data_IF_558768216952
#
_entry.id   IF_558768216952
#
_cell.length_a   1.000
_cell.length_b   1.000
_cell.length_c   1.000
_cell.angle_alpha   90.00
_cell.angle_beta   90.00
_cell.angle_gamma   90.00
#
_symmetry.space_group_name_H-M   'P 1'
#
loop_
_entity.id
_entity.type
_entity.pdbx_description
1 polymer ?
#
# COMPACT_ATOMS: atom_id res chain seq x y z
N UNK A 1 -35.55 -8.13 -9.84
CA UNK A 1 -34.74 -6.88 -9.40
C UNK A 1 -33.74 -6.81 -10.27
N UNK A 2 -33.42 -5.26 -11.20
CA UNK A 2 -32.58 -5.68 -12.49
C UNK A 2 -31.46 -4.62 -11.50
N UNK A 3 -30.25 -5.29 -11.77
CA UNK A 3 -29.00 -5.39 -11.31
C UNK A 3 -28.53 -4.14 -11.92
N UNK A 4 -28.84 -2.74 -11.13
CA UNK A 4 -28.25 -1.75 -11.48
C UNK A 4 -26.50 -1.51 -11.60
N UNK A 5 -25.98 -2.24 -12.16
CA UNK A 5 -24.62 -1.93 -11.92
C UNK A 5 -23.73 -1.12 -12.81
N UNK A 6 -23.61 0.19 -11.93
CA UNK A 6 -23.03 1.04 -12.61
C UNK A 6 -22.00 1.21 -11.80
N UNK A 7 -20.90 1.25 -12.81
CA UNK A 7 -19.24 1.42 -12.43
C UNK A 7 -19.28 3.22 -12.52
N UNK A 8 -19.74 3.30 -11.26
CA UNK A 8 -19.00 5.13 -10.47
C UNK A 8 -17.72 5.05 -10.62
N UNK A 9 -16.70 5.55 -11.02
CA UNK A 9 -15.58 6.32 -11.65
C UNK A 9 -15.47 7.04 -9.52
N UNK A 10 -14.49 6.22 -9.30
CA UNK A 10 -13.99 6.93 -8.05
C UNK A 10 -13.45 8.78 -8.39
N UNK A 11 -13.73 9.66 -8.18
CA UNK A 11 -13.40 11.11 -8.06
C UNK A 11 -12.13 11.52 -6.95
N UNK A 12 -11.25 11.73 -7.93
CA UNK A 12 -9.80 11.78 -7.11
C UNK A 12 -9.31 12.93 -7.94
N UNK A 13 -9.36 14.26 -6.74
CA UNK A 13 -9.25 15.29 -6.73
C UNK A 13 -7.86 16.20 -8.07
N UNK A 14 -6.71 15.37 -7.37
CA UNK A 14 -5.75 15.69 -8.26
C UNK A 14 -5.46 14.88 -9.39
N UNK A 15 -6.12 13.90 -9.74
CA UNK A 15 -6.23 12.89 -10.98
C UNK A 15 -5.16 11.84 -10.47
N UNK A 16 -4.66 12.14 -9.52
CA UNK A 16 -3.45 11.10 -9.41
C UNK A 16 -3.87 10.41 -7.66
N UNK A 17 -4.05 9.32 -7.52
CA UNK A 17 -4.09 8.56 -5.89
C UNK A 17 -2.66 8.69 -5.03
N UNK A 18 -1.32 8.68 -5.92
CA UNK A 18 -0.29 8.94 -5.33
C UNK A 18 -0.42 10.27 -4.89
N UNK A 19 -0.67 11.38 -5.24
CA UNK A 19 -0.95 12.81 -4.33
C UNK A 19 -1.84 13.40 -3.58
N UNK A 20 -2.83 12.28 -3.47
CA UNK A 20 -4.18 12.72 -2.63
C UNK A 20 -3.60 12.88 -0.74
N UNK A 21 -4.06 14.17 -0.17
CA UNK A 21 -4.24 14.39 0.52
C UNK A 21 -5.56 14.95 1.37
N UNK A 22 -6.58 14.71 1.55
CA UNK A 22 -7.83 15.95 1.81
C UNK A 22 -8.12 15.67 3.25
N UNK A 23 -8.72 16.89 3.56
CA UNK A 23 -8.68 17.32 4.70
C UNK A 23 -10.59 16.50 5.88
N UNK A 24 -11.15 16.74 4.23
CA UNK A 24 -12.36 15.86 4.22
C UNK A 24 -12.50 15.51 3.06
N UNK A 25 -13.59 14.22 2.80
CA UNK A 25 -13.74 13.76 1.65
C UNK A 25 -14.98 14.31 0.64
N UNK A 26 -14.99 14.41 -0.43
CA UNK A 26 -15.49 15.40 -1.65
C UNK A 26 -16.88 15.01 -1.69
N UNK A 27 -17.43 13.68 -0.84
CA UNK A 27 -18.95 13.46 -1.28
C UNK A 27 -18.65 12.40 -0.24
N UNK A 28 -20.44 12.15 0.57
CA UNK A 28 -20.21 11.10 1.29
C UNK A 28 -20.31 9.57 0.16
N UNK A 29 -19.63 8.44 1.33
CA UNK A 29 -19.51 7.01 0.52
C UNK A 29 -18.45 6.94 -0.24
N UNK A 30 -17.58 7.75 -0.32
CA UNK A 30 -16.14 7.82 -1.36
C UNK A 30 -15.19 6.74 -0.18
N UNK A 31 -15.47 6.59 0.78
CA UNK A 31 -14.20 6.45 2.06
C UNK A 31 -14.50 4.83 1.34
N UNK A 32 -13.07 3.60 1.19
CA UNK A 32 -13.78 2.07 1.17
C UNK A 32 -13.45 2.34 -0.41
N UNK A 33 -13.71 3.48 -0.98
CA UNK A 33 -13.51 3.50 -2.61
C UNK A 33 -12.47 2.77 -3.39
N UNK A 34 -12.26 1.80 -4.25
CA UNK A 34 -11.61 1.26 -5.58
C UNK A 34 -10.93 2.12 -6.58
N UNK A 35 -9.69 2.01 -6.99
CA UNK A 35 -9.57 2.63 -8.38
C UNK A 35 -8.42 2.14 -8.75
N UNK A 36 -8.44 1.31 -9.82
CA UNK A 36 -7.38 0.34 -10.49
C UNK A 36 -7.05 1.13 -11.88
N UNK A 37 -5.56 1.63 -11.41
CA UNK A 37 -4.84 2.79 -12.85
C UNK A 37 -3.84 2.20 -13.25
N UNK A 38 -3.57 2.20 -14.47
CA UNK A 38 -2.02 1.54 -14.92
C UNK A 38 -1.40 2.68 -15.19
N UNK A 39 -0.04 2.82 -14.09
CA UNK A 39 0.68 3.68 -14.45
C UNK A 39 1.24 3.73 -15.89
N UNK A 40 1.69 5.15 -17.15
CA UNK A 40 2.15 5.33 -17.71
C UNK A 40 3.50 5.14 -17.49
N UNK A 41 3.70 4.57 -18.68
CA UNK A 41 5.48 4.20 -18.72
C UNK A 41 6.02 5.31 -19.61
N UNK A 42 7.49 6.09 -19.42
CA UNK A 42 8.19 6.36 -20.31
C UNK A 42 7.90 6.53 -22.06
N UNK A 43 7.24 7.74 -22.41
CA UNK A 43 7.52 7.46 -23.68
C UNK A 43 9.07 6.86 -24.76
N UNK A 44 8.51 5.75 -24.84
CA UNK A 44 10.13 5.17 -25.67
C UNK A 44 11.24 5.08 -25.03
N UNK A 45 11.05 4.84 -23.79
CA UNK A 45 12.24 3.75 -22.87
C UNK A 45 11.32 2.51 -22.25
N UNK A 46 12.82 2.09 -21.56
CA UNK A 46 12.40 0.45 -20.89
C UNK A 46 11.35 1.15 -19.75
N UNK A 47 10.51 0.75 -19.40
CA UNK A 47 10.01 0.69 -18.30
C UNK A 47 10.19 -0.02 -16.97
N UNK A 48 10.34 0.75 -15.95
CA UNK A 48 11.05 -0.05 -14.83
C UNK A 48 9.53 -0.56 -14.00
N UNK A 49 10.01 -1.37 -13.15
CA UNK A 49 9.28 -2.24 -12.37
C UNK A 49 7.58 -2.02 -11.78
N UNK A 50 7.13 -0.74 -11.90
CA UNK A 50 5.88 -0.81 -11.75
C UNK A 50 5.22 0.65 -12.87
N UNK A 51 5.79 0.19 -14.01
CA UNK A 51 5.58 1.30 -15.06
C UNK A 51 4.64 -0.08 -16.14
N UNK A 52 3.44 0.62 -16.64
CA UNK A 52 2.78 0.19 -17.64
C UNK A 52 1.76 -1.44 -17.28
N UNK A 53 2.04 -1.30 -15.51
CA UNK A 53 1.35 -2.21 -14.51
C UNK A 53 0.13 -1.68 -14.35
N UNK A 54 -0.65 -2.13 -13.52
CA UNK A 54 -2.13 -1.97 -13.02
C UNK A 54 -1.82 -2.11 -11.27
N UNK A 55 -2.27 -0.80 -11.31
CA UNK A 55 -2.33 -0.83 -9.23
C UNK A 55 -3.50 -0.08 -8.91
N UNK A 56 -3.74 -1.43 -7.77
CA UNK A 56 -5.22 -0.84 -7.45
C UNK A 56 -5.03 -0.07 -6.17
N UNK A 57 -6.42 0.45 -5.93
CA UNK A 57 -5.94 1.29 -4.62
C UNK A 57 -6.68 1.74 -4.14
N UNK A 58 -7.49 2.10 -2.90
CA UNK A 58 -8.33 2.09 -1.78
C UNK A 58 -8.08 3.52 -1.66
N UNK A 59 -9.33 4.05 -1.04
CA UNK A 59 -9.27 5.20 -0.35
C UNK A 59 -10.05 5.30 0.85
N UNK A 60 -8.78 5.77 1.90
CA UNK A 60 -8.75 5.47 3.50
C UNK A 60 -8.48 7.10 4.35
N UNK A 61 -9.03 6.41 5.42
CA UNK A 61 -8.65 7.32 6.18
C UNK A 61 -8.19 7.58 6.92
N UNK A 62 -6.80 8.23 7.30
CA UNK A 62 -5.82 8.29 8.67
C UNK A 62 -5.52 8.45 9.59
N UNK A 63 -5.49 6.99 10.73
CA UNK A 63 -5.49 7.53 12.52
C UNK A 63 -4.65 8.99 12.92
N UNK A 64 -5.24 9.71 13.20
CA UNK A 64 -4.88 11.42 13.61
C UNK A 64 -3.73 10.98 14.52
N UNK A 65 -4.19 9.61 15.75
CA UNK A 65 -2.95 9.28 17.02
C UNK A 65 -2.61 8.71 16.72
N UNK A 66 -1.64 8.47 15.67
CA UNK A 66 -0.67 7.42 15.14
C UNK A 66 0.95 8.23 15.41
N UNK A 67 1.71 7.92 15.87
CA UNK A 67 3.31 8.39 16.20
C UNK A 67 4.34 8.67 14.84
N UNK A 68 4.31 8.12 14.01
CA UNK A 68 4.95 7.96 12.86
C UNK A 68 3.57 8.54 11.51
N UNK A 69 3.91 9.33 10.68
CA UNK A 69 3.22 9.69 9.76
C UNK A 69 3.11 9.01 8.59
N UNK A 70 2.25 8.65 7.85
CA UNK A 70 2.63 8.14 6.56
C UNK A 70 3.47 8.79 5.82
N UNK A 71 4.67 7.81 4.84
CA UNK A 71 5.19 8.11 4.31
C UNK A 71 5.42 6.99 2.88
N UNK A 72 6.05 7.48 1.61
CA UNK A 72 6.11 6.66 0.56
C UNK A 72 6.85 5.20 0.87
N UNK A 73 5.88 3.95 0.84
CA UNK A 73 6.24 2.72 1.09
C UNK A 73 5.68 2.55 2.30
N UNK A 74 5.12 3.16 3.12
CA UNK A 74 5.37 2.91 4.82
C UNK A 74 4.30 1.82 4.63
N UNK A 75 4.51 0.95 5.36
CA UNK A 75 2.89 -0.54 4.98
C UNK A 75 2.05 0.31 6.34
N UNK A 76 0.67 -0.07 5.41
CA UNK A 76 -0.77 0.43 6.62
C UNK A 76 -1.49 -0.85 6.79
N UNK A 77 -1.97 -0.69 8.30
CA UNK A 77 -2.57 -1.67 8.72
C UNK A 77 -4.16 -0.81 9.08
N UNK A 78 -4.89 -2.04 9.25
CA UNK A 78 -6.10 -1.65 9.83
C UNK A 78 -5.80 -1.25 11.19
N UNK A 79 -6.67 0.04 11.51
CA UNK A 79 -7.06 0.10 13.10
C UNK A 79 -8.36 0.25 12.94
N UNK A 80 -9.53 0.09 12.32
CA UNK A 80 -10.70 -0.24 12.20
C UNK A 80 -11.10 -0.28 10.67
N UNK A 81 -11.22 -1.75 10.47
CA UNK A 81 -11.45 -1.71 8.59
C UNK A 81 -12.94 -1.68 8.46
N UNK A 82 -13.79 -1.20 9.57
CA UNK A 82 -15.29 -0.92 9.14
C UNK A 82 -14.95 0.81 8.89
N UNK A 83 -14.29 1.31 9.52
CA UNK A 83 -14.56 2.70 8.78
C UNK A 83 -13.03 3.11 8.37
N UNK A 84 -13.07 2.17 7.60
CA UNK A 84 -11.54 2.41 6.55
C UNK A 84 -10.69 3.25 7.36
N UNK A 85 -9.90 2.91 8.80
CA UNK A 85 -9.25 3.85 9.52
C UNK A 85 -7.54 2.98 9.23
N UNK A 86 -6.33 3.65 8.72
CA UNK A 86 -5.51 3.38 8.77
C UNK A 86 -4.37 3.49 9.30
N UNK A 87 -3.27 3.09 9.85
CA UNK A 87 -2.38 3.80 11.19
C UNK A 87 -1.23 2.86 10.08
N UNK A 88 -0.12 3.72 10.99
CA UNK A 88 1.49 3.00 10.63
C UNK A 88 1.98 2.48 11.93
N UNK A 89 0.95 2.07 12.93
CA UNK A 89 1.39 1.10 14.07
C UNK A 89 1.57 -0.38 13.91
N UNK A 90 2.91 -0.50 13.77
CA UNK A 90 2.83 -1.84 13.71
C UNK A 90 2.76 -2.94 14.92
N UNK A 91 2.06 -2.26 15.72
CA UNK A 91 0.84 -3.29 16.85
C UNK A 91 0.36 -3.65 16.53
N UNK A 92 -0.41 -3.21 15.41
CA UNK A 92 -1.58 -4.12 14.20
C UNK A 92 -0.83 -4.57 13.23
N UNK A 93 0.09 -5.44 13.26
CA UNK A 93 1.09 -6.30 12.14
C UNK A 93 -0.05 -7.58 11.97
N UNK A 94 -1.22 -8.13 12.09
CA UNK A 94 -1.71 -9.04 11.98
C UNK A 94 -3.10 -8.44 11.19
N UNK A 95 -3.06 -7.30 10.56
CA UNK A 95 -4.27 -6.51 10.29
C UNK A 95 -3.62 -5.54 8.94
N UNK A 96 -2.73 -6.15 8.11
CA UNK A 96 -2.45 -5.41 7.01
C UNK A 96 -3.74 -5.03 6.20
N UNK A 97 -3.71 -3.97 5.53
CA UNK A 97 -4.50 -2.85 4.67
C UNK A 97 -3.61 -2.60 3.43
N UNK A 98 -2.37 -2.13 3.61
CA UNK A 98 -1.68 -2.27 1.83
C UNK A 98 -0.28 -1.30 2.43
N UNK A 99 -0.02 -0.49 1.32
CA UNK A 99 1.02 0.55 1.40
C UNK A 99 0.95 1.64 0.65
N UNK A 100 1.16 2.20 1.59
CA UNK A 100 1.04 3.87 1.49
C UNK A 100 2.25 3.97 0.11
N UNK A 101 1.65 5.13 -0.77
CA UNK A 101 2.53 5.46 -1.98
C UNK A 101 2.76 7.34 -1.81
N UNK A 102 2.53 7.52 -0.92
CA UNK A 102 2.69 9.25 -0.65
C UNK A 102 2.73 9.69 1.29
N UNK A 103 3.25 10.60 1.51
CA UNK A 103 2.54 11.09 2.37
C UNK A 103 1.36 11.77 2.64
N UNK A 104 0.79 11.33 4.03
CA UNK A 104 -0.14 12.21 4.59
C UNK A 104 -0.54 12.70 5.44
N UNK A 105 -1.23 13.51 5.81
CA UNK A 105 -1.35 14.35 7.06
C UNK A 105 -1.93 13.31 7.80
N UNK A 106 -1.55 13.39 9.28
CA UNK A 106 -2.58 12.60 10.18
C UNK A 106 -3.77 12.95 9.85
N UNK A 107 -4.80 12.08 10.65
CA UNK A 107 -6.00 12.42 10.27
C UNK A 107 -7.00 12.43 8.93
N UNK A 108 -6.41 12.83 7.85
CA UNK A 108 -6.78 12.89 6.55
C UNK A 108 -7.02 12.26 5.42
N UNK A 109 -7.38 12.00 4.39
CA UNK A 109 -7.77 10.81 3.67
C UNK A 109 -6.88 11.19 2.47
N UNK A 110 -6.91 9.77 2.16
CA UNK A 110 -6.18 9.19 0.88
C UNK A 110 -6.13 8.35 0.28
N UNK A 111 -5.29 7.51 -0.27
CA UNK A 111 -5.40 6.30 -1.13
C UNK A 111 -4.08 5.28 -0.25
N UNK A 112 -4.65 4.01 0.08
CA UNK A 112 -3.23 2.89 0.06
C UNK A 112 -3.11 2.23 -1.19
N UNK A 113 -2.34 1.94 -2.24
CA UNK A 113 -2.22 0.71 -2.78
C UNK A 113 -2.40 -1.13 -2.06
N UNK A 114 -3.19 -1.61 -2.73
CA UNK A 114 -3.74 -2.83 -1.95
C UNK A 114 -3.17 -4.30 -2.88
N UNK A 115 -3.26 -3.84 -4.27
CA UNK A 115 -2.26 -4.78 -5.65
C UNK A 115 -1.82 -4.05 -6.18
N UNK A 116 -0.96 -4.52 -7.18
CA UNK A 116 0.12 -4.69 -8.41
C UNK A 116 1.32 -4.23 -7.38
N UNK A 117 2.65 -4.03 -8.65
CA UNK A 117 3.76 -3.62 -7.87
C UNK A 117 3.49 -1.91 -7.26
N UNK A 118 4.82 -2.22 -5.98
CA UNK A 118 4.73 -1.21 -5.33
C UNK A 118 5.81 -1.18 -4.63
N UNK A 119 6.56 0.28 -4.44
CA UNK A 119 7.94 0.34 -4.08
C UNK A 119 7.39 0.53 -2.12
N UNK A 120 8.26 -0.61 -1.37
CA UNK A 120 8.13 -0.91 -0.23
C UNK A 120 9.10 -0.36 0.29
N UNK A 121 8.65 0.11 2.17
CA UNK A 121 10.22 0.71 2.60
C UNK A 121 10.63 -0.81 3.62
N UNK A 122 11.67 -1.41 3.85
CA UNK A 122 12.14 -2.12 4.63
C UNK A 122 12.74 -1.49 5.68
N UNK A 123 12.58 -2.43 6.97
CA UNK A 123 13.97 -2.42 7.78
C UNK A 123 14.76 -2.22 7.48
N UNK A 124 16.11 -1.27 8.77
CA UNK A 124 17.20 -1.57 8.26
C UNK A 124 18.21 -3.14 8.46
N UNK A 125 18.46 -3.44 7.88
CA UNK A 125 19.41 -4.58 8.19
C UNK A 125 18.27 -6.20 8.13
N UNK A 126 17.70 -6.04 6.96
CA UNK A 126 16.52 -7.10 7.10
C UNK A 126 17.05 -8.64 6.65
N UNK A 127 16.92 -9.56 7.53
CA UNK A 127 17.25 -10.77 7.79
C UNK A 127 17.39 -11.67 6.53
N UNK A 128 16.24 -11.52 5.63
CA UNK A 128 16.48 -11.77 4.35
C UNK A 128 16.72 -10.67 3.18
N UNK A 129 17.35 -10.66 2.06
CA UNK A 129 17.66 -9.56 1.12
C UNK A 129 16.37 -9.59 -0.03
N UNK A 130 15.66 -8.80 -0.05
CA UNK A 130 14.91 -8.75 -0.93
C UNK A 130 15.29 -8.49 -2.42
N UNK A 131 16.25 -8.47 -2.24
CA UNK A 131 16.98 -8.62 -4.15
C UNK A 131 16.48 -10.05 -4.58
N UNK A 132 16.36 -11.16 -3.87
CA UNK A 132 16.38 -11.75 -4.60
C UNK A 132 14.52 -12.45 -4.94
N UNK A 133 14.23 -12.00 -5.93
CA UNK A 133 12.75 -12.15 -6.18
C UNK A 133 11.75 -13.30 -6.28
N UNK A 134 10.73 -12.79 -5.51
CA UNK A 134 9.66 -13.75 -5.29
C UNK A 134 9.96 -14.43 -4.02
N UNK A 135 11.04 -13.84 -2.96
CA UNK A 135 10.61 -14.03 -1.48
C UNK A 135 9.37 -13.39 -0.81
N UNK A 136 8.99 -13.86 0.22
CA UNK A 136 7.43 -13.45 0.66
C UNK A 136 8.07 -12.02 1.70
N UNK A 137 7.68 -10.94 1.36
CA UNK A 137 7.29 -9.95 2.20
C UNK A 137 6.12 -9.64 2.99
N UNK A 138 6.54 -9.72 4.30
CA UNK A 138 5.25 -9.03 5.29
C UNK A 138 5.74 -8.11 6.03
N UNK A 139 4.58 -7.73 7.04
CA UNK A 139 5.46 -6.37 7.99
C UNK A 139 5.97 -7.15 8.95
N UNK A 140 6.85 -5.88 9.24
CA UNK A 140 8.06 -5.58 10.26
C UNK A 140 7.85 -5.42 11.80
N UNK A 141 8.32 -5.66 12.65
CA UNK A 141 8.01 -5.21 14.16
C UNK A 141 8.44 -3.49 13.91
N UNK A 142 8.75 -2.81 13.01
CA UNK A 142 8.70 -1.51 13.00
C UNK A 142 7.97 -0.67 12.27
N UNK A 143 7.33 0.32 12.90
CA UNK A 143 6.09 1.09 12.61
C UNK A 143 6.24 1.23 10.90
N UNK A 144 5.31 1.44 10.76
CA UNK A 144 5.54 1.98 8.61
C UNK A 144 6.52 0.63 7.60
N UNK A 145 7.11 -0.18 8.95
CA UNK A 145 8.22 -1.27 7.71
C UNK A 145 7.75 -1.93 6.92
N UNK A 146 8.12 -2.84 6.34
CA UNK A 146 8.22 -4.46 5.90
C UNK A 146 9.54 -4.85 6.24
N UNK A 147 9.54 -6.37 5.91
CA UNK A 147 10.70 -7.53 6.43
C UNK A 147 10.40 -8.40 5.30
N UNK A 148 11.25 -9.03 4.91
CA UNK A 148 11.57 -9.95 3.58
C UNK A 148 11.88 -11.21 4.87
N UNK A 149 10.95 -12.40 4.32
CA UNK A 149 11.32 -13.49 4.48
C UNK A 149 12.72 -14.46 4.09
N UNK A 150 12.97 -15.27 4.69
CA UNK A 150 14.50 -16.33 4.29
C UNK A 150 13.17 -17.09 3.74
N UNK A 151 14.11 -17.81 2.41
CA UNK A 151 13.32 -18.53 1.36
C UNK A 151 13.07 -20.03 2.43
N UNK A 152 11.77 -20.85 2.36
CA UNK A 152 11.44 -21.83 3.30
C UNK A 152 11.26 -21.72 4.75
N UNK A 153 10.82 -20.36 4.72
CA UNK A 153 10.61 -19.56 6.92
C UNK A 153 8.74 -19.05 5.97
N UNK A 154 8.23 -19.72 7.08
CA UNK A 154 6.80 -19.16 7.10
C UNK A 154 6.11 -18.20 7.32
N UNK A 155 5.48 -17.56 6.77
CA UNK A 155 4.95 -16.04 7.95
C UNK A 155 4.00 -16.38 9.10
N UNK A 156 4.58 -15.45 9.93
CA UNK A 156 4.06 -15.26 11.30
C UNK A 156 2.85 -14.74 11.08
N UNK A 157 3.01 -13.49 9.93
CA UNK A 157 1.46 -12.56 9.54
C UNK A 157 1.47 -12.70 8.24
N UNK A 158 0.05 -12.03 8.14
CA UNK A 158 -0.24 -11.88 6.81
C UNK A 158 0.60 -11.47 5.64
N UNK A 159 1.14 -12.30 4.65
CA UNK A 159 1.79 -11.65 3.54
C UNK A 159 1.79 -10.14 2.82
N UNK A 160 1.89 -9.07 2.61
CA UNK A 160 2.13 -7.94 1.60
C UNK A 160 1.96 -8.51 0.02
N UNK A 161 2.91 -9.27 -0.01
CA UNK A 161 3.31 -9.67 -1.69
C UNK A 161 4.68 -10.23 -1.39
N UNK A 162 5.23 -10.28 -3.04
CA UNK A 162 6.18 -11.01 -3.16
C UNK A 162 7.47 -10.06 -3.65
N UNK A 163 8.38 -10.13 -3.25
CA UNK A 163 9.94 -9.28 -3.85
C UNK A 163 9.74 -9.34 -5.79
N UNK A 164 9.58 -8.31 -5.81
CA UNK A 164 9.56 -7.84 -7.67
C UNK A 164 11.14 -7.26 -8.57
N UNK A 165 11.88 -6.57 -7.02
CA UNK A 165 13.04 -6.00 -7.67
C UNK A 165 14.38 -6.15 -7.34
N UNK A 166 14.98 -5.66 -7.05
CA UNK A 166 16.66 -5.53 -6.57
C UNK A 166 16.29 -4.30 -5.36
N UNK A 167 16.91 -4.71 -4.32
CA UNK A 167 17.08 -3.44 -2.71
C UNK A 167 17.77 -2.62 -3.13
N UNK A 168 17.41 -1.35 -3.18
CA UNK A 168 18.15 0.03 -2.71
C UNK A 168 18.26 0.09 -1.32
N UNK A 169 19.45 -0.27 -1.10
CA UNK A 169 20.21 -0.28 0.59
C UNK A 169 20.34 1.15 0.58
N UNK A 170 20.42 1.84 -0.12
CA UNK A 170 20.60 3.50 0.01
C UNK A 170 19.57 4.09 0.45
N UNK A 171 18.45 3.81 0.51
CA UNK A 171 16.95 4.14 0.45
C UNK A 171 16.06 3.26 1.44
N UNK A 172 16.55 1.68 1.50
CA UNK A 172 15.72 0.76 1.86
C UNK A 172 14.62 0.19 1.41
N UNK A 173 14.72 0.39 0.38
CA UNK A 173 13.33 -0.03 -0.39
C UNK A 173 13.65 -0.70 -1.37
N UNK A 174 12.78 -1.97 -1.90
CA UNK A 174 12.08 -2.65 -2.99
C UNK A 174 10.52 -2.80 -3.57
N UNK A 175 10.07 -2.85 -5.19
CA UNK A 175 9.38 -3.00 -5.59
C UNK A 175 8.96 -4.72 -5.16
N UNK A 176 8.01 -4.55 -4.45
CA UNK A 176 7.22 -5.39 -4.30
C UNK A 176 5.79 -5.58 -4.88
N UNK A 177 5.83 -6.97 -5.88
CA UNK A 177 4.04 -7.40 -6.21
C UNK A 177 3.19 -7.77 -4.56
N UNK A 178 2.12 -6.82 -4.94
CA UNK A 178 1.36 -6.91 -3.70
C UNK A 178 -0.26 -7.37 -4.14
N UNK A 179 -0.36 -8.47 -3.05
CA UNK A 179 -1.85 -8.93 -2.86
C UNK A 179 -2.44 -8.97 -1.89
N UNK A 180 -2.31 -8.05 -1.13
CA UNK A 180 -3.18 -7.98 -0.03
C UNK A 180 -4.43 -8.61 0.11
N UNK A 181 -5.14 -8.94 0.35
CA UNK A 181 -6.37 -9.49 0.27
C UNK A 181 -7.59 -8.69 0.43
N UNK A 182 -8.66 -8.51 -0.17
CA UNK A 182 -9.83 -7.49 0.31
C UNK A 182 -10.43 -7.63 1.56
N UNK A 183 -10.64 -6.84 2.70
CA UNK A 183 -11.15 -6.68 4.12
C UNK A 183 -12.17 -7.82 3.85
N UNK A 184 -12.17 -8.69 4.30
CA UNK A 184 -13.43 -9.66 3.90
C UNK A 184 -13.55 -9.30 5.88
N UNK A 185 -15.06 -9.10 6.68
CA UNK A 185 -15.30 -9.04 7.42
C UNK A 185 -15.73 -9.87 8.31
#
# INVERSE_FOLDING_TARGET
MPYNTRQQGVWIQTGDPETVDEATPYAPGQLGSRVTIIQPGPRGGTPGAEENRAKTYQYVRTDSSMTVAPFKGAVAWWADSANYLVTTDSTNQGRVAGIFQNAITLGNYGFIQTKGPATVKFIDGVAADPTAAGLIVVPSGTDGKAECLAAGTAATYPALGASASVYDAAQAEAVVELDVPETVD
#
